data_IF_721456847936
#
_entry.id   IF_721456847936
#
_cell.length_a   1.000
_cell.length_b   1.000
_cell.length_c   1.000
_cell.angle_alpha   90.00
_cell.angle_beta   90.00
_cell.angle_gamma   90.00
#
_symmetry.space_group_name_H-M   'P 1'
#
loop_
_entity.id
_entity.type
_entity.pdbx_description
1 polymer ?
#
# COMPACT_ATOMS: atom_id res chain seq x y z
N UNK A 1 -20.23 20.70 54.01
CA UNK A 1 -20.00 19.63 53.73
C UNK A 1 -20.82 18.52 53.33
N UNK A 2 -22.04 18.59 53.26
CA UNK A 2 -23.09 17.01 52.93
C UNK A 2 -23.45 17.65 51.55
N UNK A 3 -23.65 18.71 50.90
CA UNK A 3 -23.96 19.17 49.81
C UNK A 3 -23.14 18.66 48.49
N UNK A 4 -22.03 18.46 48.73
CA UNK A 4 -20.86 18.36 47.34
C UNK A 4 -20.56 16.98 47.24
N UNK A 5 -21.01 15.82 48.80
CA UNK A 5 -20.80 14.31 48.40
C UNK A 5 -22.11 14.29 47.56
N UNK A 6 -23.33 14.60 47.74
CA UNK A 6 -24.49 14.14 46.77
C UNK A 6 -23.99 14.30 45.21
N UNK A 7 -23.41 15.73 45.03
CA UNK A 7 -23.17 15.78 43.63
C UNK A 7 -22.13 14.88 42.81
N UNK A 8 -21.45 14.36 44.01
CA UNK A 8 -20.27 13.65 43.36
C UNK A 8 -20.74 12.17 42.80
N UNK A 9 -21.85 11.86 43.49
CA UNK A 9 -22.51 10.61 44.09
C UNK A 9 -23.51 10.46 42.72
N UNK A 10 -23.90 11.64 41.94
CA UNK A 10 -24.51 11.36 41.05
C UNK A 10 -23.84 11.49 39.56
N UNK A 11 -23.06 12.10 39.62
CA UNK A 11 -21.90 11.99 38.38
C UNK A 11 -21.30 10.57 38.45
N UNK A 12 -20.60 9.52 39.42
CA UNK A 12 -20.64 8.74 39.53
C UNK A 12 -22.10 7.77 38.97
N UNK A 13 -22.97 7.31 39.33
CA UNK A 13 -24.01 6.93 38.76
C UNK A 13 -24.09 7.27 37.58
N UNK A 14 -24.27 8.32 37.32
CA UNK A 14 -24.35 8.61 35.63
C UNK A 14 -23.50 8.09 34.64
N UNK A 15 -22.43 7.43 35.10
CA UNK A 15 -21.17 7.29 34.00
C UNK A 15 -21.44 5.67 33.95
N UNK A 16 -22.06 5.08 35.06
CA UNK A 16 -22.18 3.53 35.68
C UNK A 16 -23.48 2.81 34.53
N UNK A 17 -24.24 3.96 34.49
CA UNK A 17 -25.52 4.25 33.84
C UNK A 17 -25.04 3.88 32.02
N UNK A 18 -24.23 4.62 31.81
CA UNK A 18 -24.18 4.99 30.34
C UNK A 18 -23.25 3.33 30.03
N UNK A 19 -22.24 3.47 30.75
CA UNK A 19 -21.29 1.78 30.72
C UNK A 19 -22.28 0.90 30.32
N UNK A 20 -23.84 0.44 31.15
CA UNK A 20 -24.13 -0.63 31.09
C UNK A 20 -24.80 -0.56 29.97
N UNK A 21 -25.60 0.13 29.53
CA UNK A 21 -26.18 0.78 28.23
C UNK A 21 -25.35 0.46 26.83
N UNK A 22 -23.92 1.04 26.88
CA UNK A 22 -22.90 0.68 25.96
C UNK A 22 -23.02 -0.70 25.49
N UNK A 23 -22.61 -1.97 26.89
CA UNK A 23 -22.55 -3.24 26.28
C UNK A 23 -23.57 -4.34 25.63
N UNK A 24 -24.68 -3.69 25.98
CA UNK A 24 -26.30 -4.22 25.43
C UNK A 24 -26.44 -4.14 24.43
N UNK A 25 -25.70 -3.10 23.47
CA UNK A 25 -25.96 -2.27 21.89
C UNK A 25 -25.11 -3.64 20.84
N UNK A 26 -25.60 -3.56 19.56
CA UNK A 26 -24.94 -4.35 19.21
C UNK A 26 -23.59 -3.70 18.38
N UNK A 27 -22.93 -4.52 17.99
CA UNK A 27 -21.21 -4.14 17.82
C UNK A 27 -21.10 -3.75 16.86
N UNK A 28 -21.68 -3.83 15.94
CA UNK A 28 -22.14 -2.88 14.61
C UNK A 28 -22.35 -1.66 15.01
N UNK A 29 -22.87 -0.83 15.92
CA UNK A 29 -23.48 0.10 16.52
C UNK A 29 -21.93 0.92 17.45
N UNK A 30 -21.41 -0.43 18.03
CA UNK A 30 -20.61 0.09 19.40
C UNK A 30 -19.58 0.76 18.31
N UNK A 31 -18.92 -0.48 16.94
CA UNK A 31 -17.81 -0.05 16.50
C UNK A 31 -18.02 0.89 15.24
N UNK A 32 -19.62 1.50 14.38
CA UNK A 32 -19.53 2.42 14.19
C UNK A 32 -18.99 4.09 15.32
N UNK A 33 -19.82 4.16 16.48
CA UNK A 33 -19.78 5.02 17.61
C UNK A 33 -18.36 5.35 17.58
N UNK A 34 -17.42 4.27 17.91
CA UNK A 34 -15.50 4.14 18.33
C UNK A 34 -15.21 5.19 16.93
N UNK A 35 -15.26 4.65 16.17
CA UNK A 35 -15.13 5.77 14.60
C UNK A 35 -15.44 7.26 14.27
N UNK A 36 -16.60 7.03 14.66
CA UNK A 36 -16.88 8.73 14.65
C UNK A 36 -16.22 9.68 15.56
N UNK A 37 -15.91 8.64 16.54
CA UNK A 37 -15.26 9.32 18.38
C UNK A 37 -14.04 9.72 17.21
N UNK A 38 -13.26 8.83 17.16
CA UNK A 38 -12.12 8.55 16.42
C UNK A 38 -11.89 10.25 15.57
N UNK A 39 -12.73 10.32 14.48
CA UNK A 39 -12.82 11.07 13.78
C UNK A 39 -12.60 12.37 14.13
N UNK A 40 -13.70 12.50 15.56
CA UNK A 40 -13.84 13.72 16.51
C UNK A 40 -12.49 14.00 17.09
N UNK A 41 -11.17 13.14 17.23
CA UNK A 41 -10.12 13.03 17.86
C UNK A 41 -10.32 12.59 19.22
N UNK A 42 -11.70 12.15 19.40
CA UNK A 42 -11.72 12.13 21.03
C UNK A 42 -11.04 10.49 21.32
N UNK A 43 -10.17 10.38 21.23
CA UNK A 43 -9.08 9.39 21.14
C UNK A 43 -9.25 8.07 22.06
N UNK A 44 -9.16 8.68 23.45
CA UNK A 44 -8.96 7.72 24.73
C UNK A 44 -11.00 7.34 24.86
N UNK A 45 -12.01 7.92 24.73
CA UNK A 45 -13.27 7.29 24.26
C UNK A 45 -12.84 6.42 23.18
N UNK A 46 -13.13 6.71 22.00
CA UNK A 46 -12.72 5.66 21.02
C UNK A 46 -11.84 4.45 20.91
N UNK A 47 -10.90 4.54 21.82
CA UNK A 47 -10.06 3.27 22.08
C UNK A 47 -10.93 2.29 23.13
N UNK A 48 -11.61 2.87 24.22
CA UNK A 48 -12.63 1.81 25.19
C UNK A 48 -13.91 1.80 24.20
N UNK A 49 -14.52 2.53 23.34
CA UNK A 49 -15.76 1.75 22.43
C UNK A 49 -15.20 0.97 21.10
N UNK A 50 -13.99 0.96 20.63
CA UNK A 50 -13.31 -0.19 19.96
C UNK A 50 -12.97 -1.25 20.96
N UNK A 51 -12.32 -1.47 22.00
CA UNK A 51 -11.95 -2.52 22.92
C UNK A 51 -13.53 -2.86 23.83
N UNK A 52 -14.54 -2.33 23.97
CA UNK A 52 -16.03 -2.98 24.31
C UNK A 52 -16.83 -3.72 23.40
N UNK A 53 -16.11 -2.95 22.07
CA UNK A 53 -17.06 -3.58 20.34
C UNK A 53 -16.04 -5.00 20.55
N UNK A 54 -14.81 -4.99 20.46
CA UNK A 54 -13.86 -5.82 20.35
C UNK A 54 -14.29 -7.33 21.54
N UNK A 55 -14.29 -6.63 22.62
CA UNK A 55 -14.86 -7.82 23.68
C UNK A 55 -16.34 -8.56 23.16
N UNK A 56 -17.43 -7.90 22.85
CA UNK A 56 -18.72 -8.31 22.43
C UNK A 56 -18.77 -9.04 21.30
N UNK A 57 -17.54 -8.74 20.37
CA UNK A 57 -17.66 -9.62 18.93
C UNK A 57 -16.90 -10.94 19.68
N UNK A 58 -15.66 -10.84 20.32
CA UNK A 58 -15.27 -12.36 20.73
C UNK A 58 -16.47 -12.96 21.47
N UNK A 59 -16.84 -12.48 22.53
CA UNK A 59 -18.34 -13.14 23.25
C UNK A 59 -19.25 -13.84 22.68
N UNK A 60 -19.44 -13.16 21.19
CA UNK A 60 -20.81 -13.78 20.30
C UNK A 60 -19.73 -14.27 18.87
N UNK A 61 -18.32 -15.08 18.63
CA UNK A 61 -17.83 -15.61 18.44
C UNK A 61 -17.68 -14.52 16.60
N UNK A 62 -18.22 -13.61 16.63
CA UNK A 62 -18.25 -12.96 15.28
C UNK A 62 -16.67 -12.32 14.73
N UNK A 63 -16.08 -13.37 14.22
CA UNK A 63 -14.99 -12.49 13.34
C UNK A 63 -14.64 -11.91 12.51
N UNK A 64 -16.04 -11.57 11.82
CA UNK A 64 -16.06 -10.08 11.19
C UNK A 64 -15.98 -8.81 11.93
N UNK A 65 -16.36 -8.84 13.05
CA UNK A 65 -16.95 -7.45 14.16
C UNK A 65 -15.13 -7.78 15.12
N UNK A 66 -14.55 -8.56 15.15
CA UNK A 66 -13.74 -8.48 15.69
C UNK A 66 -12.33 -8.09 15.04
N UNK A 67 -12.07 -8.42 13.18
CA UNK A 67 -11.15 -7.86 12.52
C UNK A 67 -11.34 -6.19 12.34
N UNK A 68 -12.75 -5.76 12.52
CA UNK A 68 -13.35 -4.27 12.09
C UNK A 68 -13.34 -3.30 13.54
N UNK A 69 -12.80 -4.03 14.28
CA UNK A 69 -12.37 -3.83 15.98
C UNK A 69 -10.86 -3.78 16.16
N UNK A 70 -10.28 -4.40 15.95
CA UNK A 70 -8.77 -4.60 15.53
C UNK A 70 -8.26 -3.15 14.36
N UNK A 71 -8.55 -3.20 13.19
CA UNK A 71 -9.01 -2.38 12.51
C UNK A 71 -9.03 -1.02 12.65
N UNK A 72 -10.01 -0.62 13.23
CA UNK A 72 -9.80 0.97 14.38
C UNK A 72 -9.32 0.82 15.27
N UNK A 73 -8.86 -0.32 15.74
CA UNK A 73 -7.67 0.67 17.20
C UNK A 73 -6.31 0.56 16.53
N UNK A 74 -6.18 -0.35 15.31
CA UNK A 74 -4.84 -0.16 14.42
C UNK A 74 -4.94 1.37 13.89
N UNK A 75 -6.05 2.26 13.07
CA UNK A 75 -6.96 3.34 13.01
C UNK A 75 -6.17 4.61 14.44
N UNK A 76 -6.65 4.01 15.31
CA UNK A 76 -6.81 4.93 16.60
C UNK A 76 -4.79 5.43 16.50
N UNK A 77 -4.15 4.28 16.80
CA UNK A 77 -3.25 3.64 17.39
C UNK A 77 -1.76 4.78 16.07
N UNK A 78 -1.78 4.63 15.19
CA UNK A 78 -1.25 5.10 14.31
C UNK A 78 -1.96 7.00 14.07
N UNK A 79 -2.86 7.00 14.54
CA UNK A 79 -3.16 8.80 14.76
C UNK A 79 -2.91 9.26 15.42
N UNK A 80 -2.27 8.25 17.01
CA UNK A 80 -1.90 8.70 18.03
C UNK A 80 -0.15 8.10 18.15
N UNK A 81 0.54 8.27 17.41
CA UNK A 81 1.87 7.63 16.90
C UNK A 81 1.87 6.45 17.91
N UNK A 82 1.60 5.69 18.43
CA UNK A 82 1.75 4.52 18.82
C UNK A 82 2.27 3.18 18.11
N UNK A 83 3.50 3.31 17.39
CA UNK A 83 3.15 2.28 16.30
C UNK A 83 3.57 1.01 16.02
N UNK A 84 3.83 0.49 17.39
CA UNK A 84 3.85 -0.60 17.90
C UNK A 84 2.43 -1.36 18.03
N UNK A 85 1.39 -0.66 18.56
CA UNK A 85 0.15 -1.04 18.87
C UNK A 85 -0.41 -1.28 17.64
N UNK A 86 -0.38 -0.05 16.96
CA UNK A 86 -1.10 0.12 15.37
C UNK A 86 -0.74 -1.32 14.57
N UNK A 87 0.77 -1.53 14.37
CA UNK A 87 1.25 -2.46 13.60
C UNK A 87 0.45 -4.02 14.05
N UNK A 88 0.69 -4.28 15.51
CA UNK A 88 -0.09 -5.12 16.25
C UNK A 88 -1.73 -5.37 15.75
N UNK A 89 -2.47 -4.26 15.85
CA UNK A 89 -3.71 -4.88 15.95
C UNK A 89 -3.85 -4.86 14.14
N UNK A 90 -3.36 -4.41 13.23
CA UNK A 90 -3.40 -4.01 11.75
C UNK A 90 -3.21 -5.89 11.17
N UNK A 91 -2.12 -6.01 11.78
CA UNK A 91 -1.87 -7.64 12.07
C UNK A 91 -2.41 -8.69 12.13
N UNK A 92 -3.36 -8.13 13.19
CA UNK A 92 -4.95 -9.06 13.93
C UNK A 92 -5.80 -8.97 12.94
N UNK A 93 -6.19 -7.79 12.41
CA UNK A 93 -7.80 -7.30 11.46
C UNK A 93 -6.76 -8.40 10.48
N UNK A 94 -6.21 -7.97 9.41
CA UNK A 94 -5.98 -8.50 8.46
C UNK A 94 -5.48 -10.10 8.44
N UNK A 95 -5.07 -11.21 9.18
CA UNK A 95 -5.46 -12.27 9.90
C UNK A 95 -7.14 -13.00 9.70
N UNK A 96 -7.66 -12.28 10.51
CA UNK A 96 -8.91 -12.44 10.38
C UNK A 96 -9.56 -12.11 9.55
N UNK A 97 -9.24 -11.10 8.40
CA UNK A 97 -9.98 -11.12 7.58
C UNK A 97 -9.39 -11.64 6.54
N UNK A 98 -8.53 -12.58 6.41
CA UNK A 98 -7.58 -13.73 5.29
C UNK A 98 -8.83 -14.72 6.00
N UNK A 99 -8.72 -15.11 6.99
CA UNK A 99 -9.63 -16.20 7.46
C UNK A 99 -10.82 -16.27 7.01
N UNK A 100 -11.73 -15.25 6.99
CA UNK A 100 -12.80 -15.36 6.56
C UNK A 100 -12.97 -14.89 4.92
N UNK A 101 -11.89 -14.92 3.57
CA UNK A 101 -11.85 -15.19 2.35
C UNK A 101 -12.10 -13.27 2.01
N UNK A 102 -12.17 -12.39 2.74
CA UNK A 102 -12.31 -10.61 2.51
C UNK A 102 -10.48 -10.51 2.03
N UNK A 103 -9.92 -10.98 1.00
CA UNK A 103 -8.83 -10.67 0.76
C UNK A 103 -8.55 -8.78 0.31
N UNK A 104 -9.57 -9.07 -0.15
CA UNK A 104 -9.54 -7.17 -0.68
C UNK A 104 -9.99 -6.39 0.25
N UNK A 105 -10.21 -6.62 1.51
CA UNK A 105 -10.41 -5.81 2.56
C UNK A 105 -9.19 -5.60 3.27
N UNK A 106 -8.37 -7.57 3.37
CA UNK A 106 -7.35 -7.61 4.09
C UNK A 106 -6.51 -6.60 3.41
N UNK A 107 -6.21 -6.45 2.09
CA UNK A 107 -5.19 -6.29 1.46
C UNK A 107 -5.21 -4.15 1.46
N UNK A 108 -6.37 -3.78 1.68
CA UNK A 108 -6.45 -2.32 2.18
C UNK A 108 -6.13 -1.93 3.44
N UNK A 109 -5.69 -3.13 4.60
CA UNK A 109 -5.51 -3.05 5.61
C UNK A 109 -4.04 -2.99 5.47
N UNK A 110 -3.55 -3.86 4.80
CA UNK A 110 -1.83 -4.24 4.37
C UNK A 110 -1.39 -3.05 3.77
N UNK A 111 -1.82 -2.51 3.17
CA UNK A 111 -1.38 -0.96 2.92
C UNK A 111 -1.45 0.00 3.70
N UNK A 112 -2.36 0.22 4.99
CA UNK A 112 -2.09 0.63 6.12
C UNK A 112 -1.12 0.15 6.71
N UNK A 113 -0.54 -0.80 7.57
CA UNK A 113 0.28 -1.59 8.16
C UNK A 113 1.45 -1.10 7.63
N UNK A 114 1.83 -1.07 6.00
CA UNK A 114 3.22 -0.51 5.26
C UNK A 114 3.10 0.58 5.82
N UNK A 115 2.06 1.27 5.59
CA UNK A 115 2.51 3.13 6.19
C UNK A 115 2.80 3.68 7.45
N UNK A 116 2.19 2.92 8.22
CA UNK A 116 2.79 2.55 9.83
C UNK A 116 4.15 2.07 9.81
N UNK A 117 4.70 1.08 9.21
CA UNK A 117 5.97 0.70 8.81
C UNK A 117 6.77 1.81 8.18
N UNK A 118 6.62 2.39 7.40
CA UNK A 118 6.96 3.52 6.54
C UNK A 118 7.70 2.83 5.44
N UNK A 119 7.08 1.44 5.31
CA UNK A 119 7.22 0.96 4.08
C UNK A 119 6.70 1.28 2.64
N UNK A 120 6.91 1.88 2.03
CA UNK A 120 6.76 2.24 0.48
C UNK A 120 6.45 0.98 -0.72
N UNK A 121 5.35 1.27 -1.36
CA UNK A 121 5.31 0.66 -2.60
C UNK A 121 7.09 0.47 -3.54
N UNK A 122 7.09 -0.32 -4.15
CA UNK A 122 8.38 -0.44 -5.58
C UNK A 122 7.73 -0.13 -6.80
N UNK A 123 8.45 0.46 -7.38
CA UNK A 123 8.19 1.03 -8.57
C UNK A 123 9.39 0.74 -9.61
N UNK A 124 9.10 0.16 -10.64
CA UNK A 124 10.79 0.10 -11.48
C UNK A 124 10.18 0.52 -13.30
N UNK A 125 11.19 1.68 -13.54
CA UNK A 125 10.55 2.26 -15.00
C UNK A 125 11.86 1.84 -15.63
N UNK A 126 12.31 1.31 -17.17
CA UNK A 126 13.24 0.91 -17.71
C UNK A 126 12.83 1.56 -19.31
N UNK A 127 13.60 2.57 -19.45
CA UNK A 127 13.51 3.01 -20.87
C UNK A 127 14.73 2.72 -21.34
N UNK A 128 14.19 2.82 -22.49
CA UNK A 128 15.14 1.92 -24.11
C UNK A 128 15.28 3.19 -24.82
N UNK A 129 16.42 4.05 -24.54
CA UNK A 129 17.06 4.44 -25.66
C UNK A 129 18.10 4.31 -26.90
N UNK A 130 18.19 5.50 -27.90
CA UNK A 130 18.92 5.12 -28.88
C UNK A 130 20.19 4.75 -28.57
N UNK A 131 21.03 5.21 -27.46
CA UNK A 131 22.46 4.86 -27.23
C UNK A 131 22.27 4.22 -26.05
N UNK A 132 21.70 3.75 -25.26
CA UNK A 132 21.49 3.09 -23.75
C UNK A 132 20.36 2.51 -23.18
N UNK A 133 20.28 1.95 -22.45
CA UNK A 133 18.64 1.69 -22.02
C UNK A 133 19.14 2.31 -20.34
N UNK A 134 18.46 2.72 -19.80
CA UNK A 134 18.31 3.14 -18.39
C UNK A 134 17.15 2.60 -17.36
N UNK A 135 17.10 1.83 -15.76
CA UNK A 135 16.69 1.67 -15.16
C UNK A 135 16.66 2.53 -14.01
N UNK A 136 15.63 2.85 -13.30
CA UNK A 136 15.23 3.77 -12.29
C UNK A 136 14.07 2.62 -11.16
N UNK A 137 14.62 2.30 -9.97
CA UNK A 137 13.78 2.32 -8.98
C UNK A 137 13.30 3.17 -8.20
N UNK A 138 12.19 3.10 -7.75
CA UNK A 138 11.35 4.36 -7.16
C UNK A 138 10.34 3.55 -6.02
N UNK A 139 11.05 3.92 -4.36
CA UNK A 139 9.70 3.66 -3.62
C UNK A 139 8.79 4.86 -3.28
N UNK A 140 7.71 4.32 -2.83
CA UNK A 140 6.48 5.08 -3.60
C UNK A 140 6.10 5.16 -1.61
N UNK A 141 5.96 6.27 -0.52
CA UNK A 141 5.51 6.03 0.71
C UNK A 141 4.37 7.08 0.52
N UNK A 142 3.84 7.16 1.79
CA UNK A 142 3.00 7.85 1.88
C UNK A 142 3.97 8.73 3.72
N UNK A 143 4.36 10.19 2.56
CA UNK A 143 4.63 10.96 4.21
C UNK A 143 3.95 11.67 4.92
N UNK A 144 4.16 12.48 6.14
CA UNK A 144 3.84 12.87 7.56
C UNK A 144 2.87 13.53 6.82
N UNK A 145 2.93 14.02 5.96
CA UNK A 145 1.46 15.19 5.63
C UNK A 145 0.44 14.71 4.71
N UNK A 146 0.39 13.43 4.48
CA UNK A 146 -0.28 12.64 3.90
C UNK A 146 0.04 12.58 2.27
N UNK A 147 1.05 13.44 1.91
CA UNK A 147 1.07 13.07 0.64
C UNK A 147 2.48 12.46 -0.26
N UNK A 148 2.71 12.06 -0.84
CA UNK A 148 3.28 10.58 -1.44
C UNK A 148 4.75 10.97 -1.63
N UNK A 149 5.84 10.90 -0.52
CA UNK A 149 7.27 10.82 -0.53
C UNK A 149 7.87 9.77 -1.99
N UNK A 150 8.57 10.22 -3.19
CA UNK A 150 9.99 9.51 -3.81
C UNK A 150 10.78 9.48 -3.42
N UNK A 151 11.25 7.98 -3.29
CA UNK A 151 12.82 7.85 -2.56
C UNK A 151 13.36 6.83 -3.78
N UNK A 152 14.30 7.72 -4.51
CA UNK A 152 15.05 6.53 -5.58
C UNK A 152 15.81 5.92 -4.85
N UNK A 153 15.61 4.41 -5.29
CA UNK A 153 16.57 3.06 -4.54
C UNK A 153 17.46 2.60 -5.47
N UNK A 154 17.34 3.01 -6.30
CA UNK A 154 18.31 2.61 -7.60
C UNK A 154 18.44 3.29 -9.37
N UNK A 155 19.47 3.80 -9.54
CA UNK A 155 19.34 4.81 -10.76
C UNK A 155 20.74 3.72 -11.32
N UNK A 156 20.54 3.08 -12.91
CA UNK A 156 21.58 2.51 -13.38
C UNK A 156 21.27 2.49 -14.72
N UNK A 157 22.21 2.07 -16.30
CA UNK A 157 21.85 2.10 -16.98
C UNK A 157 23.03 0.81 -17.78
N UNK A 158 22.63 0.51 -18.86
CA UNK A 158 23.60 -0.31 -19.33
C UNK A 158 23.98 0.46 -21.39
N UNK A 159 25.03 0.70 -21.65
CA UNK A 159 24.78 1.47 -22.70
C UNK A 159 24.48 -0.23 -24.05
N UNK A 160 24.25 0.65 -25.14
CA UNK A 160 23.75 -0.35 -26.34
C UNK A 160 23.26 0.59 -27.47
N UNK A 161 23.00 0.52 -28.82
CA UNK A 161 23.35 1.07 -29.59
C UNK A 161 21.92 0.70 -30.25
N UNK A 162 21.07 1.00 -29.56
CA UNK A 162 19.35 0.39 -30.27
C UNK A 162 19.44 1.05 -31.76
N UNK A 163 19.56 2.09 -31.79
CA UNK A 163 19.55 3.06 -32.94
C UNK A 163 20.25 2.31 -34.32
N UNK A 164 21.39 1.67 -34.00
CA UNK A 164 21.88 0.88 -35.04
C UNK A 164 21.10 -0.40 -36.23
N UNK A 165 20.01 -0.67 -35.34
CA UNK A 165 19.17 -1.73 -35.75
C UNK A 165 19.40 -2.67 -36.25
N UNK A 166 20.49 -3.19 -36.10
CA UNK A 166 21.27 -4.29 -35.94
C UNK A 166 21.03 -5.62 -35.24
N UNK A 167 21.16 -6.68 -35.84
CA UNK A 167 20.87 -7.82 -34.98
C UNK A 167 21.68 -7.90 -33.75
N UNK A 168 22.74 -7.16 -34.08
CA UNK A 168 23.57 -7.61 -32.11
C UNK A 168 23.14 -6.08 -31.49
N UNK A 169 22.54 -5.15 -32.42
CA UNK A 169 21.86 -3.97 -31.68
C UNK A 169 20.83 -4.51 -30.49
N UNK A 170 19.97 -5.28 -31.40
CA UNK A 170 18.95 -5.79 -30.70
C UNK A 170 18.78 -6.91 -29.60
N UNK A 171 20.12 -7.45 -29.66
CA UNK A 171 20.58 -9.01 -28.89
C UNK A 171 21.15 -8.11 -27.52
N UNK A 172 21.74 -7.07 -27.72
CA UNK A 172 22.57 -6.42 -26.73
C UNK A 172 20.70 -5.33 -25.57
N UNK A 173 20.23 -4.85 -26.62
CA UNK A 173 19.01 -4.12 -25.95
C UNK A 173 18.00 -5.02 -25.36
N UNK A 174 17.69 -6.28 -25.87
CA UNK A 174 17.31 -7.11 -25.64
C UNK A 174 18.03 -7.89 -24.03
N UNK A 175 18.93 -8.28 -24.05
CA UNK A 175 19.85 -8.60 -22.80
C UNK A 175 19.89 -7.32 -21.57
N UNK A 176 20.08 -6.21 -21.78
CA UNK A 176 19.96 -5.05 -21.14
C UNK A 176 18.57 -5.16 -20.36
N UNK A 177 17.42 -5.30 -21.04
CA UNK A 177 16.00 -5.14 -20.41
C UNK A 177 15.91 -6.77 -19.66
N UNK A 178 16.26 -7.64 -19.76
CA UNK A 178 16.24 -9.22 -19.80
C UNK A 178 16.89 -8.88 -18.07
N UNK A 179 18.24 -8.18 -17.64
CA UNK A 179 19.07 -8.11 -16.96
C UNK A 179 18.21 -7.10 -15.64
N UNK A 180 17.70 -5.92 -16.18
CA UNK A 180 16.84 -4.41 -15.26
C UNK A 180 15.84 -5.75 -14.83
N UNK A 181 15.24 -6.56 -15.85
CA UNK A 181 13.72 -6.94 -15.17
C UNK A 181 14.05 -8.01 -14.28
N UNK A 182 14.84 -8.91 -14.02
CA UNK A 182 15.91 -9.93 -13.21
C UNK A 182 15.97 -9.23 -12.03
N UNK A 183 16.55 -7.94 -11.97
CA UNK A 183 16.68 -6.64 -10.89
C UNK A 183 15.21 -5.99 -10.29
N UNK A 184 14.68 -5.89 -11.05
CA UNK A 184 13.29 -5.56 -10.39
C UNK A 184 12.64 -6.48 -9.53
N UNK A 185 12.38 -7.46 -10.93
CA UNK A 185 12.05 -9.36 -9.64
C UNK A 185 12.26 -9.67 -8.84
N UNK A 186 13.80 -9.61 -8.90
CA UNK A 186 14.27 -10.55 -8.18
C UNK A 186 15.11 -9.85 -6.65
N UNK A 187 15.73 -8.57 -6.79
CA UNK A 187 16.30 -7.70 -5.62
C UNK A 187 15.05 -6.93 -5.21
N UNK A 188 14.70 -6.47 -5.84
CA UNK A 188 13.32 -5.34 -5.54
C UNK A 188 12.05 -6.13 -5.47
N UNK A 189 11.89 -7.46 -5.92
CA UNK A 189 10.17 -8.07 -5.67
C UNK A 189 9.46 -7.19 -6.05
N UNK A 190 9.70 -6.15 -7.14
CA UNK A 190 8.43 -5.51 -7.56
C UNK A 190 8.01 -6.07 -8.65
N UNK A 191 6.40 -6.00 -8.75
CA UNK A 191 5.48 -6.67 -9.11
C UNK A 191 5.26 -6.41 -10.48
N UNK A 192 5.04 -6.56 -11.70
CA UNK A 192 4.98 -6.47 -13.02
C UNK A 192 3.73 -5.58 -13.33
N UNK A 193 2.77 -5.44 -12.48
CA UNK A 193 1.88 -4.13 -12.56
C UNK A 193 2.83 -2.90 -12.37
N UNK A 194 3.91 -2.78 -11.51
CA UNK A 194 4.71 -1.88 -10.55
C UNK A 194 6.00 -1.64 -12.00
N UNK A 195 5.79 -2.34 -12.81
CA UNK A 195 7.24 -2.05 -13.82
C UNK A 195 6.63 -1.88 -15.40
N UNK A 196 7.30 -0.22 -15.54
CA UNK A 196 6.98 0.06 -16.94
C UNK A 196 8.05 0.34 -17.99
N UNK A 197 8.36 -0.52 -19.03
CA UNK A 197 9.23 -0.21 -20.07
C UNK A 197 8.56 1.24 -20.96
N UNK A 198 9.84 1.71 -21.20
CA UNK A 198 9.47 2.64 -22.94
C UNK A 198 10.42 3.00 -23.66
N UNK A 199 9.76 3.36 -24.51
CA UNK A 199 10.70 3.83 -25.80
C UNK A 199 10.81 4.86 -25.62
N UNK A 200 12.15 5.86 -25.63
CA UNK A 200 12.93 7.08 -25.54
C UNK A 200 12.32 7.54 -26.44
N UNK A 201 11.82 8.99 -26.70
CA UNK A 201 11.31 9.89 -27.65
C UNK A 201 12.55 9.46 -28.98
N UNK A 202 13.94 9.86 -29.05
CA UNK A 202 14.70 9.33 -29.59
C UNK A 202 14.90 8.29 -29.86
N UNK A 203 15.06 7.26 -29.62
CA UNK A 203 15.07 6.11 -30.44
C UNK A 203 13.19 5.91 -30.93
N UNK A 204 12.35 6.34 -30.92
CA UNK A 204 10.91 6.13 -31.33
C UNK A 204 11.27 6.87 -32.90
N UNK A 205 12.00 8.38 -33.02
CA UNK A 205 11.91 9.00 -34.04
C UNK A 205 12.98 8.47 -34.65
N UNK A 206 13.97 7.41 -34.82
CA UNK A 206 14.91 6.73 -35.17
C UNK A 206 13.88 5.54 -36.10
N UNK A 207 12.83 4.76 -35.74
CA UNK A 207 12.74 3.50 -35.87
C UNK A 207 11.38 3.91 -36.39
N UNK A 208 10.73 5.13 -36.59
CA UNK A 208 9.85 5.46 -37.30
C UNK A 208 10.13 6.21 -38.78
N UNK A 209 11.34 6.32 -38.81
CA UNK A 209 12.09 6.14 -40.17
C UNK A 209 12.00 5.31 -41.40
N UNK A 210 12.39 4.12 -40.51
CA UNK A 210 12.47 2.94 -41.15
C UNK A 210 11.01 1.86 -40.50
N UNK A 211 9.92 2.85 -40.67
CA UNK A 211 8.71 1.82 -40.14
C UNK A 211 8.72 0.20 -39.20
N UNK A 212 9.39 0.90 -37.98
CA UNK A 212 10.50 -0.55 -37.61
C UNK A 212 9.47 -0.18 -35.71
N UNK A 213 8.58 0.32 -35.35
CA UNK A 213 8.18 0.68 -33.74
C UNK A 213 7.77 -0.47 -33.40
N UNK A 214 6.87 -1.03 -34.04
CA UNK A 214 5.90 -2.03 -33.38
C UNK A 214 6.94 -3.77 -33.51
N UNK A 215 8.06 -3.79 -34.67
CA UNK A 215 8.85 -4.36 -34.63
C UNK A 215 9.69 -5.05 -33.68
N UNK A 216 10.53 -3.73 -33.05
CA UNK A 216 11.39 -3.41 -32.30
C UNK A 216 10.75 -4.06 -30.74
N UNK A 217 9.41 -3.24 -30.75
CA UNK A 217 8.94 -3.18 -29.34
C UNK A 217 8.67 -5.15 -29.44
N UNK A 218 8.08 -5.62 -30.56
CA UNK A 218 8.20 -7.20 -30.19
C UNK A 218 8.90 -7.91 -30.30
N UNK A 219 10.73 -7.18 -30.54
CA UNK A 219 11.83 -7.90 -30.50
C UNK A 219 12.73 -8.28 -29.36
N UNK A 220 12.92 -6.93 -28.36
CA UNK A 220 13.52 -6.56 -27.61
C UNK A 220 12.41 -6.84 -26.56
N UNK A 221 11.53 -7.93 -26.40
CA UNK A 221 10.88 -8.17 -25.12
C UNK A 221 11.40 -9.26 -24.65
N UNK A 222 11.81 -9.59 -23.74
CA UNK A 222 12.15 -10.69 -22.91
C UNK A 222 11.63 -12.30 -22.97
N UNK A 223 11.98 -13.45 -23.41
CA UNK A 223 11.03 -14.37 -23.40
C UNK A 223 9.86 -14.68 -22.04
N UNK A 224 11.11 -13.97 -20.87
CA UNK A 224 10.63 -14.45 -19.62
C UNK A 224 9.88 -13.04 -18.69
N UNK A 225 9.43 -12.41 -20.09
CA UNK A 225 8.48 -10.75 -19.38
C UNK A 225 7.55 -11.09 -19.06
N UNK A 226 6.82 -10.70 -18.02
CA UNK A 226 5.60 -11.47 -17.91
C UNK A 226 4.61 -10.06 -18.88
N UNK A 227 3.30 -11.07 -18.81
CA UNK A 227 2.95 -10.48 -20.16
C UNK A 227 2.28 -9.30 -20.02
N UNK A 228 1.92 -8.89 -18.51
CA UNK A 228 0.97 -7.67 -18.08
C UNK A 228 1.77 -6.61 -17.71
N UNK A 229 3.22 -6.88 -17.97
CA UNK A 229 4.24 -5.26 -18.44
C UNK A 229 3.83 -5.03 -19.93
N UNK A 230 3.74 -3.21 -19.73
CA UNK A 230 3.61 -3.00 -21.09
C UNK A 230 5.00 -2.32 -21.60
N UNK A 231 5.57 -2.57 -22.75
CA UNK A 231 5.98 -1.56 -23.45
C UNK A 231 5.35 -0.36 -24.55
N UNK A 232 5.75 0.49 -23.62
CA UNK A 232 5.17 2.10 -23.89
C UNK A 232 5.99 3.14 -24.67
N UNK A 233 5.17 4.02 -25.35
CA UNK A 233 6.24 5.07 -26.41
C UNK A 233 6.02 6.17 -25.97
N UNK A 234 7.13 7.13 -25.11
CA UNK A 234 6.74 8.33 -24.69
C UNK A 234 6.40 9.46 -26.09
N UNK A 235 5.36 9.96 -26.01
CA UNK A 235 4.77 10.57 -27.28
C UNK A 235 5.03 12.09 -26.77
N UNK A 236 5.84 12.34 -27.92
CA UNK A 236 6.55 14.00 -27.92
C UNK A 236 5.40 14.82 -27.79
#
# INVERSE_FOLDING_TARGET
>A
MRRNFFLILLIVFSFSVKAQDIKSQPVSRILKTATSLLEAQQYEAAEEYFNIGLKNAKAKFDVYYQAQAYEGLGNLYSKTEQKNLAVTSYEKAIKLYKAQGLEVIAKVVETLLKNVQGIGDMYAGIEIGARGNKMSVIEVRMGKDGENEYLLKLDTSINTNAAELSYQSEKETYDAIAVFYHIAKNRFKISPNHTHIVISSGLRQELDKYNKVEYFAGIVRPKNLDPKIMISYVTA
#
